data_IF_741032670019
#
_entry.id   IF_741032670019
#
_cell.length_a   1.000
_cell.length_b   1.000
_cell.length_c   1.000
_cell.angle_alpha   90.00
_cell.angle_beta   90.00
_cell.angle_gamma   90.00
#
_symmetry.space_group_name_H-M   'P 1'
#
loop_
_entity.id
_entity.type
_entity.pdbx_description
1 polymer ?
#
# COMPACT_ATOMS: atom_id res chain seq x y z
N UNK A 1 -6.29 -58.18 -55.77
CA UNK A 1 -6.71 -57.09 -55.31
C UNK A 1 -6.02 -56.27 -54.74
N UNK A 2 -4.45 -55.57 -54.21
CA UNK A 2 -3.81 -54.82 -53.18
C UNK A 2 -3.98 -54.13 -52.93
N UNK A 3 -5.06 -54.04 -52.11
CA UNK A 3 -5.25 -52.47 -51.30
C UNK A 3 -4.02 -51.89 -50.76
N UNK A 4 -2.65 -51.27 -50.83
CA UNK A 4 -2.05 -49.99 -51.17
C UNK A 4 -2.15 -49.22 -49.83
N UNK A 5 -2.56 -49.62 -48.74
CA UNK A 5 -1.90 -48.60 -47.20
C UNK A 5 -1.68 -47.68 -47.54
N UNK A 6 -1.24 -46.14 -47.56
CA UNK A 6 -0.51 -45.26 -47.28
C UNK A 6 -0.56 -44.75 -46.64
N UNK A 7 0.64 -45.02 -45.71
CA UNK A 7 0.86 -44.21 -44.00
C UNK A 7 0.66 -42.47 -44.55
N UNK A 8 -0.70 -41.97 -43.74
CA UNK A 8 -0.47 -40.53 -43.91
C UNK A 8 0.41 -40.22 -42.36
N UNK A 9 1.71 -39.58 -42.89
CA UNK A 9 2.51 -38.78 -42.20
C UNK A 9 1.79 -37.61 -41.21
N UNK A 10 1.50 -37.52 -40.13
CA UNK A 10 0.66 -36.57 -39.20
C UNK A 10 2.24 -36.15 -38.97
N UNK A 11 2.19 -35.09 -39.60
CA UNK A 11 3.04 -33.74 -38.89
C UNK A 11 2.60 -32.88 -38.23
N UNK A 12 2.72 -33.33 -36.72
CA UNK A 12 2.51 -32.41 -35.62
C UNK A 12 3.89 -31.28 -35.76
N UNK A 13 3.73 -30.12 -36.25
CA UNK A 13 4.07 -29.13 -35.91
C UNK A 13 3.74 -28.47 -34.57
N UNK A 14 4.03 -28.66 -33.45
CA UNK A 14 4.17 -28.42 -32.39
C UNK A 14 5.00 -26.65 -32.40
N UNK A 15 3.37 -25.80 -32.24
CA UNK A 15 3.85 -24.24 -32.23
C UNK A 15 3.76 -24.15 -30.96
N UNK A 16 5.50 -23.81 -30.27
CA UNK A 16 6.01 -23.27 -28.71
C UNK A 16 5.42 -21.71 -29.31
N UNK A 17 4.42 -21.79 -28.74
CA UNK A 17 4.00 -20.48 -28.70
C UNK A 17 4.44 -20.03 -26.99
N UNK A 18 5.37 -19.14 -27.20
CA UNK A 18 6.71 -18.75 -25.72
C UNK A 18 5.22 -17.48 -25.19
N UNK A 19 4.41 -17.97 -24.89
CA UNK A 19 3.91 -16.81 -23.76
C UNK A 19 4.93 -15.53 -23.04
N UNK A 20 5.52 -14.56 -23.44
CA UNK A 20 6.33 -13.81 -22.82
C UNK A 20 5.29 -13.23 -21.57
N UNK A 21 5.43 -14.14 -20.38
CA UNK A 21 4.68 -13.89 -19.15
C UNK A 21 5.38 -12.33 -19.16
N UNK A 22 4.91 -11.34 -19.28
CA UNK A 22 5.56 -9.48 -19.08
C UNK A 22 4.99 -9.85 -17.37
N UNK A 23 5.84 -10.07 -16.67
CA UNK A 23 5.59 -9.75 -15.19
C UNK A 23 4.74 -8.26 -15.15
N UNK A 24 3.49 -7.75 -15.00
CA UNK A 24 3.21 -6.78 -14.12
C UNK A 24 3.48 -6.70 -13.11
N UNK A 25 5.04 -6.18 -12.52
CA UNK A 25 5.64 -5.51 -11.52
C UNK A 25 3.95 -4.45 -11.20
N UNK A 26 3.48 -4.56 -10.18
CA UNK A 26 2.57 -3.48 -9.21
C UNK A 26 3.38 -3.09 -8.35
N UNK A 27 3.61 -1.28 -9.51
CA UNK A 27 4.86 -0.61 -8.10
C UNK A 27 3.47 0.25 -7.28
N UNK A 28 3.80 -0.52 -6.11
CA UNK A 28 3.33 0.06 -4.83
C UNK A 28 4.02 1.67 -5.01
N UNK A 29 2.65 2.62 -5.44
CA UNK A 29 3.27 3.63 -5.43
C UNK A 29 3.60 4.00 -3.97
N UNK A 30 5.17 4.21 -3.12
CA UNK A 30 5.87 4.97 -1.93
C UNK A 30 4.99 5.78 -1.93
N UNK A 31 4.09 6.22 -1.20
CA UNK A 31 3.88 7.17 -0.33
C UNK A 31 5.00 7.75 0.55
N UNK A 32 5.23 9.18 0.33
CA UNK A 32 5.64 10.02 0.70
C UNK A 32 5.42 10.66 1.66
N UNK A 33 5.66 10.87 2.99
CA UNK A 33 5.02 12.18 3.58
C UNK A 33 5.78 13.08 3.57
N UNK A 34 4.67 14.48 3.90
CA UNK A 34 5.15 16.17 3.21
C UNK A 34 6.04 16.28 4.17
N UNK A 35 6.89 16.50 3.91
CA UNK A 35 8.04 17.72 4.61
C UNK A 35 7.64 18.65 5.83
N UNK A 36 8.18 18.22 6.83
CA UNK A 36 7.82 19.03 8.37
C UNK A 36 7.80 18.92 9.53
N UNK A 37 8.20 19.21 10.56
CA UNK A 37 8.30 18.71 11.75
C UNK A 37 7.06 17.65 12.45
N UNK A 38 8.12 16.77 12.95
CA UNK A 38 7.15 15.02 13.06
C UNK A 38 7.36 14.29 12.11
N UNK A 39 7.24 14.80 10.60
CA UNK A 39 7.16 13.24 9.17
C UNK A 39 8.08 12.41 9.62
N UNK A 40 9.19 12.18 10.88
CA UNK A 40 10.26 10.97 10.75
C UNK A 40 9.34 10.26 12.18
N UNK A 41 8.74 10.61 13.23
CA UNK A 41 7.95 10.43 13.89
C UNK A 41 6.66 9.75 13.47
N UNK A 42 6.22 10.31 12.39
CA UNK A 42 4.90 9.35 11.63
C UNK A 42 5.10 8.53 10.83
N UNK A 43 6.44 8.33 10.52
CA UNK A 43 6.87 7.56 9.23
C UNK A 43 6.86 6.30 10.09
N UNK A 44 6.80 6.17 11.39
CA UNK A 44 6.47 5.05 12.55
C UNK A 44 5.33 3.74 11.95
N UNK A 45 4.67 4.73 11.34
CA UNK A 45 3.09 3.96 11.06
C UNK A 45 3.38 2.83 10.01
N UNK A 46 4.40 3.34 9.05
CA UNK A 46 4.67 2.13 8.16
C UNK A 46 5.48 0.71 8.94
N UNK A 47 5.64 0.85 10.06
CA UNK A 47 5.62 -0.60 10.27
C UNK A 47 4.70 -1.70 10.08
N UNK A 48 3.53 -1.03 10.09
CA UNK A 48 2.26 -3.10 10.18
C UNK A 48 1.81 -2.12 8.65
N UNK A 49 1.54 -1.23 8.31
CA UNK A 49 0.65 -0.85 6.59
C UNK A 49 1.35 0.06 6.11
N UNK A 50 0.63 0.24 4.86
CA UNK A 50 0.81 1.31 4.21
C UNK A 50 0.65 2.70 4.69
N UNK A 51 1.51 3.60 4.33
CA UNK A 51 0.96 4.96 4.82
C UNK A 51 0.02 5.90 3.67
N UNK A 52 -0.33 4.86 2.85
CA UNK A 52 -1.93 5.49 2.15
C UNK A 52 -2.90 5.67 3.42
N UNK A 53 -3.29 4.98 4.37
CA UNK A 53 -4.05 4.88 5.26
C UNK A 53 -4.14 6.27 5.61
N UNK A 54 -2.58 6.88 6.20
CA UNK A 54 -2.66 8.71 6.35
C UNK A 54 -3.89 9.53 4.91
N UNK A 55 -3.35 9.37 3.66
CA UNK A 55 -4.17 9.81 2.94
C UNK A 55 -5.99 9.43 2.44
N UNK A 56 -6.02 8.17 3.07
CA UNK A 56 -7.68 7.82 2.92
C UNK A 56 -8.25 8.32 4.20
N UNK A 57 -7.70 8.95 5.34
CA UNK A 57 -8.44 9.58 6.46
C UNK A 57 -8.54 10.84 6.80
N UNK A 58 -7.35 11.70 5.75
CA UNK A 58 -7.37 12.64 5.84
C UNK A 58 -7.91 13.73 5.81
N UNK A 59 -9.37 13.45 5.14
CA UNK A 59 -10.63 14.40 4.99
C UNK A 59 -11.53 14.29 6.29
N UNK A 60 -11.59 13.08 7.28
CA UNK A 60 -12.51 13.14 8.20
C UNK A 60 -11.49 13.29 9.42
N UNK A 61 -10.13 13.13 9.59
CA UNK A 61 -9.37 13.63 10.97
C UNK A 61 -9.16 14.88 11.17
N UNK A 62 -9.56 15.70 12.29
CA UNK A 62 -8.94 16.43 12.72
C UNK A 62 -8.11 15.96 13.90
N UNK A 63 -7.31 17.24 14.81
CA UNK A 63 -6.06 16.43 15.70
C UNK A 63 -6.62 15.56 16.61
N UNK A 64 -7.92 15.84 17.32
CA UNK A 64 -8.24 14.90 18.24
C UNK A 64 -8.73 13.56 17.71
N UNK A 65 -9.31 13.60 15.97
CA UNK A 65 -9.33 11.95 16.10
C UNK A 65 -8.17 11.48 15.19
N UNK A 66 -7.01 12.11 14.87
CA UNK A 66 -5.71 11.51 14.67
C UNK A 66 -5.23 11.06 16.04
N UNK A 67 -5.16 11.86 16.94
CA UNK A 67 -5.00 11.42 18.44
C UNK A 67 -5.20 9.99 18.90
N UNK A 68 -6.77 10.04 18.78
CA UNK A 68 -7.74 8.80 18.95
C UNK A 68 -7.06 7.49 17.98
N UNK A 69 -6.79 7.85 16.94
CA UNK A 69 -6.34 6.85 16.08
C UNK A 69 -5.51 6.06 15.96
N UNK A 70 -3.94 7.04 16.57
CA UNK A 70 -2.88 6.52 17.06
C UNK A 70 -2.68 5.63 18.52
N UNK A 71 -3.52 6.24 19.39
CA UNK A 71 -3.95 5.44 20.41
C UNK A 71 -4.58 4.14 20.41
N UNK A 72 -5.41 4.00 19.46
CA UNK A 72 -6.03 2.77 19.20
C UNK A 72 -5.13 2.16 18.18
N UNK A 73 -3.86 2.36 17.55
CA UNK A 73 -2.83 1.43 16.65
C UNK A 73 -1.90 0.98 17.80
N UNK A 74 -1.59 1.68 19.01
CA UNK A 74 -0.98 1.79 20.03
C UNK A 74 -1.73 0.60 20.80
N UNK A 75 -2.75 0.54 21.68
CA UNK A 75 -3.66 0.09 22.62
C UNK A 75 -4.07 -0.87 21.80
N UNK A 76 -4.62 -1.28 20.81
CA UNK A 76 -5.62 -2.19 20.51
C UNK A 76 -4.58 -3.36 19.20
N UNK A 77 -3.47 -2.56 18.66
CA UNK A 77 -2.57 -3.42 17.08
C UNK A 77 -1.09 -3.89 18.32
N UNK A 78 -0.74 -2.77 18.79
CA UNK A 78 0.21 -2.83 19.60
C UNK A 78 1.57 -2.16 18.79
N UNK A 79 1.25 -1.01 18.10
CA UNK A 79 1.96 -0.48 17.32
C UNK A 79 3.47 0.25 18.04
N UNK A 80 4.60 0.42 17.61
CA UNK A 80 5.83 0.32 18.67
C UNK A 80 5.93 1.77 18.53
N UNK A 81 4.59 2.57 19.01
CA UNK A 81 4.83 4.14 18.47
C UNK A 81 5.12 4.51 20.29
N UNK A 82 5.93 5.47 20.57
CA UNK A 82 6.11 5.96 22.14
C UNK A 82 5.17 6.79 22.33
N UNK A 83 4.63 6.59 23.31
CA UNK A 83 3.36 7.74 24.47
C UNK A 83 3.49 9.08 24.48
N UNK A 84 4.73 9.29 24.28
CA UNK A 84 4.95 10.66 23.93
C UNK A 84 5.35 11.34 23.11
N UNK A 85 5.61 10.57 21.85
CA UNK A 85 5.13 10.51 20.30
C UNK A 85 3.70 11.14 19.88
N UNK A 86 2.85 10.64 20.42
CA UNK A 86 1.14 10.74 19.91
C UNK A 86 1.06 12.20 19.90
N UNK A 87 1.36 13.12 20.66
CA UNK A 87 1.05 14.49 20.42
C UNK A 87 1.96 14.99 19.14
N UNK A 88 3.47 14.63 18.84
CA UNK A 88 3.91 14.92 17.68
C UNK A 88 3.32 14.87 16.88
N UNK A 89 3.11 13.61 16.17
CA UNK A 89 2.44 12.75 15.43
C UNK A 89 0.96 13.17 15.12
N UNK A 90 -0.26 13.25 15.92
CA UNK A 90 -1.21 13.97 15.46
C UNK A 90 -1.26 15.45 15.27
N UNK A 91 0.03 15.87 15.61
CA UNK A 91 -0.08 17.82 15.77
C UNK A 91 0.61 17.71 13.76
N UNK A 92 1.24 16.30 13.36
CA UNK A 92 1.97 16.81 12.45
C UNK A 92 0.93 16.03 11.39
N UNK A 93 -0.02 15.21 12.05
CA UNK A 93 -1.37 14.49 10.55
C UNK A 93 -2.18 15.43 10.66
N UNK A 94 -2.60 16.54 11.67
CA UNK A 94 -3.57 17.40 11.15
C UNK A 94 -3.03 18.46 10.74
N UNK A 95 -1.78 18.81 10.66
CA UNK A 95 -1.65 19.82 9.67
C UNK A 95 -1.37 19.21 8.78
N UNK A 96 -0.69 18.73 7.97
CA UNK A 96 -0.63 18.08 6.57
C UNK A 96 -1.48 17.17 5.96
N UNK A 97 -2.49 16.66 6.72
CA UNK A 97 -3.48 15.68 6.41
C UNK A 97 -5.20 15.65 7.12
N UNK A 98 -4.77 17.03 8.11
CA UNK A 98 -5.94 16.82 8.71
C UNK A 98 -7.25 17.45 8.01
N UNK A 99 -8.57 17.90 8.61
CA UNK A 99 -9.53 18.03 8.09
C UNK A 99 -9.46 19.51 7.79
N UNK A 100 -9.63 20.37 7.28
CA UNK A 100 -9.79 21.73 7.02
C UNK A 100 -10.71 22.32 8.13
N UNK A 101 -9.68 23.33 8.81
CA UNK A 101 -10.26 24.10 10.52
C UNK A 101 -11.84 24.43 9.57
N UNK A 102 -12.86 24.73 9.22
CA UNK A 102 -13.99 25.69 9.33
C UNK A 102 -13.96 26.44 10.24
N UNK A 103 -13.37 27.45 9.52
CA UNK A 103 -13.45 29.13 10.65
C UNK A 103 -14.79 29.40 10.33
#
# INVERSE_FOLDING_TARGET
>A
MKLRMHPIACSCAAVVVCAAAGGVAAQESKVQLTDGPGKDKAGQCVACHSLDYIQMNSRFLDKAGWTGTINKMINAYGAPIAKEDVEVIAAYLAEHYGKPSTR
#
